data_IF_300281204962
#
_entry.id   IF_300281204962
#
_cell.length_a   1.000
_cell.length_b   1.000
_cell.length_c   1.000
_cell.angle_alpha   90.00
_cell.angle_beta   90.00
_cell.angle_gamma   90.00
#
_symmetry.space_group_name_H-M   'P 1'
#
loop_
_entity.id
_entity.type
_entity.pdbx_description
1 polymer ?
#
# COMPACT_ATOMS: atom_id res chain seq x y z
N UNK A 1 -1.91 10.06 1.08
CA UNK A 1 -0.16 9.72 1.12
C UNK A 1 0.34 9.82 2.82
N UNK A 2 0.49 11.54 2.89
CA UNK A 2 1.12 11.88 4.00
C UNK A 2 0.33 10.87 5.51
N UNK A 3 -0.67 10.81 5.82
CA UNK A 3 -1.43 10.59 6.98
C UNK A 3 -1.01 8.32 7.06
N UNK A 4 -0.71 8.22 5.85
CA UNK A 4 -0.10 6.70 6.13
C UNK A 4 1.39 6.54 6.64
N UNK A 5 1.83 7.56 5.44
CA UNK A 5 3.24 7.62 6.70
C UNK A 5 3.47 8.25 7.87
N UNK A 6 2.95 8.79 8.38
CA UNK A 6 2.51 9.47 9.71
C UNK A 6 2.17 8.51 10.60
N UNK A 7 0.91 7.59 10.13
CA UNK A 7 0.77 6.21 10.96
C UNK A 7 1.62 5.20 11.01
N UNK A 8 2.52 5.13 10.03
CA UNK A 8 3.89 4.61 9.91
C UNK A 8 4.52 4.70 11.18
N UNK A 9 5.07 5.73 10.82
CA UNK A 9 6.13 6.58 11.81
C UNK A 9 6.17 6.68 13.03
N UNK A 10 4.39 6.81 13.36
CA UNK A 10 3.97 6.78 15.02
C UNK A 10 4.14 5.35 15.30
N UNK A 11 3.48 4.43 14.60
CA UNK A 11 2.81 3.28 14.34
C UNK A 11 4.57 2.04 15.15
N UNK A 12 5.59 2.75 14.41
CA UNK A 12 6.64 1.93 14.60
C UNK A 12 7.12 1.31 15.98
N UNK A 13 7.18 2.75 17.12
CA UNK A 13 7.40 1.68 18.47
C UNK A 13 6.56 1.03 19.07
N UNK A 14 4.94 0.71 18.73
CA UNK A 14 4.35 -0.41 18.81
C UNK A 14 4.64 -1.58 17.88
N UNK A 15 5.33 -1.67 17.17
CA UNK A 15 5.18 -2.96 16.10
C UNK A 15 5.93 -3.75 17.74
N UNK A 16 5.22 -5.52 17.28
CA UNK A 16 5.44 -6.07 18.63
C UNK A 16 5.21 -6.04 19.50
N UNK A 17 4.53 -4.87 20.43
CA UNK A 17 4.44 -4.03 21.40
C UNK A 17 3.01 -3.60 21.45
N UNK A 18 1.97 -4.04 21.33
CA UNK A 18 1.11 -3.16 21.01
C UNK A 18 0.50 -2.74 21.87
N UNK A 19 0.16 -1.67 21.58
CA UNK A 19 -1.47 -0.50 22.51
C UNK A 19 -2.16 -0.84 22.54
N UNK A 20 -3.26 -0.58 23.18
CA UNK A 20 -4.71 -0.76 23.17
C UNK A 20 -5.16 0.31 23.37
N UNK A 21 -4.73 1.22 23.80
CA UNK A 21 -5.04 2.66 24.08
C UNK A 21 -4.87 3.68 23.29
N UNK A 22 -5.94 4.81 23.04
CA UNK A 22 -6.00 5.93 22.42
C UNK A 22 -5.08 6.85 22.57
N UNK A 23 -4.45 7.07 24.20
CA UNK A 23 -3.88 8.03 24.74
C UNK A 23 -2.69 7.43 24.42
N UNK A 24 -1.92 8.56 23.50
CA UNK A 24 -0.20 8.19 23.73
C UNK A 24 0.07 9.83 22.92
N UNK A 25 1.29 9.84 22.71
CA UNK A 25 1.82 10.86 21.69
C UNK A 25 2.46 10.47 20.57
N UNK A 26 1.86 11.57 19.68
CA UNK A 26 2.12 11.36 18.34
C UNK A 26 3.59 10.83 17.88
N UNK A 27 4.16 11.78 18.21
CA UNK A 27 5.95 12.16 17.49
C UNK A 27 6.48 11.85 18.86
N UNK A 28 6.83 10.81 19.44
CA UNK A 28 8.10 10.34 20.62
C UNK A 28 8.71 9.18 20.07
N UNK A 29 10.10 9.74 20.51
CA UNK A 29 10.78 9.02 20.22
C UNK A 29 11.37 7.14 20.69
N UNK A 30 11.18 6.18 20.11
CA UNK A 30 11.62 5.91 18.80
C UNK A 30 10.98 5.60 17.69
N UNK A 31 10.74 6.76 17.37
CA UNK A 31 9.59 7.11 15.69
C UNK A 31 10.40 6.37 14.50
N UNK A 32 10.02 5.84 13.87
CA UNK A 32 11.07 5.92 12.14
C UNK A 32 10.18 5.33 11.29
N UNK A 33 10.04 5.56 10.28
CA UNK A 33 9.84 5.34 8.74
C UNK A 33 9.58 3.30 8.88
N UNK A 34 8.82 2.77 8.06
CA UNK A 34 9.58 1.35 7.80
C UNK A 34 9.25 1.52 6.47
N UNK A 35 9.07 0.06 5.92
CA UNK A 35 8.85 -0.55 4.80
C UNK A 35 7.38 0.22 4.27
N UNK A 36 6.30 0.24 5.39
CA UNK A 36 5.49 0.92 4.60
C UNK A 36 5.66 1.99 4.17
N UNK A 37 6.45 3.12 4.54
CA UNK A 37 6.62 3.94 3.92
C UNK A 37 7.64 4.71 2.74
N UNK A 38 8.25 3.45 2.26
CA UNK A 38 8.91 3.30 1.74
C UNK A 38 8.02 2.67 0.44
N UNK A 39 7.23 1.64 0.31
CA UNK A 39 6.68 1.54 -0.27
C UNK A 39 5.34 2.24 -1.25
N UNK A 40 4.50 3.28 0.00
CA UNK A 40 3.86 4.03 0.13
C UNK A 40 4.53 4.83 -0.92
N UNK A 41 5.85 5.67 -0.91
CA UNK A 41 6.32 6.38 -1.81
C UNK A 41 6.80 5.97 -3.08
N UNK A 42 6.91 4.75 -3.44
CA UNK A 42 7.32 4.04 -4.74
C UNK A 42 6.26 3.66 -5.17
N UNK A 43 4.90 2.93 -5.11
CA UNK A 43 3.83 3.13 -5.44
C UNK A 43 3.52 4.71 -5.73
N UNK A 44 3.28 5.32 -5.21
CA UNK A 44 3.14 7.20 -5.45
C UNK A 44 4.58 7.44 -6.79
N UNK A 45 5.35 7.26 -6.68
CA UNK A 45 6.64 7.59 -8.16
C UNK A 45 6.24 6.87 -9.06
N UNK A 46 5.63 5.54 -8.86
CA UNK A 46 5.35 4.94 -10.30
C UNK A 46 3.98 5.21 -10.64
N UNK A 47 2.93 5.81 -9.87
CA UNK A 47 1.40 6.57 -10.45
C UNK A 47 2.05 7.62 -11.09
N UNK A 48 2.84 8.37 -10.18
CA UNK A 48 3.56 9.85 -11.10
C UNK A 48 4.28 9.59 -12.59
N UNK A 49 4.85 8.40 -12.57
CA UNK A 49 5.91 8.58 -13.63
C UNK A 49 5.28 7.93 -14.77
N UNK A 50 4.09 7.13 -14.79
CA UNK A 50 3.58 5.96 -15.60
C UNK A 50 2.19 7.32 -15.48
N UNK A 51 1.60 8.12 -15.29
CA UNK A 51 0.50 8.87 -15.80
C UNK A 51 -0.77 8.58 -16.22
N UNK A 52 -1.27 8.77 -17.49
CA UNK A 52 -2.12 8.08 -17.79
C UNK A 52 -1.60 7.06 -18.86
N UNK A 53 -0.65 6.55 -19.07
CA UNK A 53 -0.10 5.53 -19.85
C UNK A 53 -1.03 3.78 -18.88
N UNK A 54 -0.86 3.00 -19.85
CA UNK A 54 -1.47 2.06 -19.58
C UNK A 54 -1.24 1.09 -18.18
N UNK A 55 -1.86 0.11 -18.12
CA UNK A 55 -2.00 -0.86 -16.72
C UNK A 55 -0.77 -1.70 -16.82
N UNK A 56 -0.58 -1.84 -18.06
CA UNK A 56 0.38 -2.65 -18.10
C UNK A 56 1.80 -2.07 -17.96
N UNK A 57 1.92 -0.99 -18.73
CA UNK A 57 3.25 0.41 -18.36
C UNK A 57 3.41 0.47 -16.57
N UNK A 58 1.90 0.66 -15.95
CA UNK A 58 1.93 1.02 -14.45
C UNK A 58 2.48 -0.01 -13.71
N UNK A 59 2.39 -1.54 -14.23
CA UNK A 59 2.56 -2.76 -13.30
C UNK A 59 3.97 -2.54 -13.12
N UNK A 60 4.67 -2.62 -14.85
CA UNK A 60 6.10 -2.31 -14.62
C UNK A 60 6.88 -1.45 -13.94
N UNK A 61 6.18 -0.11 -13.96
CA UNK A 61 6.69 0.85 -13.48
C UNK A 61 6.81 0.61 -12.11
N UNK A 62 5.76 0.21 -11.34
CA UNK A 62 5.51 -0.12 -10.48
C UNK A 62 6.51 -0.81 -9.34
N UNK A 63 6.89 -2.45 -10.21
CA UNK A 63 7.83 -3.35 -9.91
C UNK A 63 9.44 -2.48 -10.12
N UNK A 64 9.69 -1.97 -11.04
CA UNK A 64 10.83 -0.98 -11.11
C UNK A 64 11.02 0.05 -9.87
N UNK A 65 9.85 0.85 -9.49
CA UNK A 65 10.00 1.97 -8.35
C UNK A 65 10.25 1.36 -6.93
N UNK A 66 9.84 0.27 -7.03
CA UNK A 66 9.47 -0.92 -5.37
C UNK A 66 10.71 -1.46 -5.23
N UNK A 67 11.16 -1.56 -6.52
CA UNK A 67 12.59 -2.28 -6.28
C UNK A 67 13.86 -1.38 -6.19
N UNK A 68 13.83 -0.45 -7.00
CA UNK A 68 14.97 0.49 -6.43
C UNK A 68 14.84 1.38 -5.42
N UNK A 69 14.05 1.58 -4.62
CA UNK A 69 13.28 2.44 -3.17
C UNK A 69 13.45 0.71 -1.97
N UNK A 70 13.06 0.05 -2.22
CA UNK A 70 13.33 -0.93 -1.47
C UNK A 70 14.82 -1.56 -1.37
N UNK A 71 15.55 -2.02 -2.49
CA UNK A 71 16.87 -1.50 -2.14
C UNK A 71 17.54 -0.74 -1.67
N UNK A 72 17.26 0.56 -1.68
CA UNK A 72 18.14 1.62 -1.03
C UNK A 72 17.95 1.55 0.63
N UNK A 73 16.55 1.31 0.87
CA UNK A 73 16.55 1.36 2.07
C UNK A 73 15.99 -0.15 2.47
N UNK A 74 17.55 -0.61 3.67
CA UNK A 74 17.75 -1.80 3.99
C UNK A 74 18.21 -1.57 5.53
N UNK A 75 17.97 -2.13 6.45
CA UNK A 75 18.62 -2.37 7.90
C UNK A 75 17.37 -2.45 9.18
N UNK A 76 17.86 -1.83 10.03
CA UNK A 76 16.94 -2.63 11.34
C UNK A 76 15.89 -1.81 11.24
N UNK A 77 15.46 -0.86 10.70
CA UNK A 77 14.17 -0.06 10.75
C UNK A 77 13.46 -0.92 9.26
N UNK A 78 13.39 -1.16 8.39
CA UNK A 78 13.46 -1.30 7.49
C UNK A 78 13.45 -2.99 7.10
N UNK A 79 12.07 -3.75 7.32
CA UNK A 79 12.33 -5.45 7.73
C UNK A 79 10.95 -5.53 6.93
N UNK A 80 11.56 -6.26 5.54
CA UNK A 80 10.57 -6.84 4.49
C UNK A 80 10.94 -8.43 4.83
N UNK A 81 8.94 -8.97 4.69
CA UNK A 81 9.11 -10.01 4.73
C UNK A 81 9.86 -10.73 3.94
N UNK A 82 10.38 -12.03 4.26
CA UNK A 82 11.06 -13.06 3.23
C UNK A 82 10.55 -13.34 2.43
N UNK A 83 9.47 -13.15 1.60
CA UNK A 83 8.92 -13.74 0.47
C UNK A 83 8.43 -12.20 -0.38
N UNK A 84 8.56 -11.12 0.37
CA UNK A 84 8.96 -9.77 0.22
C UNK A 84 10.17 -9.65 -0.53
N UNK A 85 11.73 -10.18 0.40
CA UNK A 85 12.52 -10.05 0.28
C UNK A 85 13.27 -10.57 -1.09
N UNK A 86 12.87 -12.31 -1.31
CA UNK A 86 13.01 -12.66 -2.30
C UNK A 86 13.04 -12.35 -3.71
N UNK A 87 11.38 -11.37 -3.86
CA UNK A 87 10.39 -10.86 -5.08
C UNK A 87 11.47 -9.71 -4.89
N UNK A 88 12.08 -8.87 -4.15
CA UNK A 88 12.99 -7.80 -4.45
C UNK A 88 14.06 -8.11 -4.91
N UNK A 89 14.62 -9.17 -4.29
CA UNK A 89 15.97 -9.54 -5.13
C UNK A 89 16.09 -10.47 -6.29
N UNK A 90 14.84 -11.34 -6.70
CA UNK A 90 15.26 -11.89 -7.99
C UNK A 90 15.21 -11.38 -9.19
N UNK A 91 16.26 -11.91 -10.18
CA UNK A 91 16.33 -11.66 -11.48
C UNK A 91 15.16 -11.40 -12.25
N UNK A 92 13.76 -12.29 -12.14
CA UNK A 92 12.15 -11.92 -13.11
C UNK A 92 11.36 -11.99 -11.85
N UNK A 93 10.88 -10.93 -10.73
CA UNK A 93 10.16 -11.00 -9.60
C UNK A 93 8.85 -11.25 -10.33
N UNK A 94 7.97 -12.26 -9.66
CA UNK A 94 6.94 -13.17 -9.82
C UNK A 94 5.86 -12.84 -8.82
N UNK A 95 4.86 -12.25 -8.84
CA UNK A 95 3.70 -12.15 -7.99
C UNK A 95 3.56 -13.73 -7.12
N UNK A 96 3.38 -13.60 -5.72
CA UNK A 96 4.02 -15.00 -4.79
C UNK A 96 2.57 -15.01 -3.95
N UNK A 97 1.35 -15.12 -4.10
CA UNK A 97 0.01 -15.52 -3.67
C UNK A 97 -0.09 -14.74 -2.26
N UNK A 98 0.60 -13.65 -2.04
CA UNK A 98 0.60 -13.27 -0.35
C UNK A 98 -1.01 -12.49 -0.29
N UNK A 99 -1.22 -12.82 1.20
CA UNK A 99 -2.32 -12.25 1.63
C UNK A 99 -2.17 -11.53 2.86
N UNK A 100 -0.88 -11.01 3.07
CA UNK A 100 -0.48 -10.26 4.38
C UNK A 100 -0.74 -8.66 3.87
N UNK A 101 -0.61 -8.09 4.76
CA UNK A 101 -0.95 -6.57 4.96
C UNK A 101 -0.44 -5.45 4.14
N UNK A 102 0.86 -5.62 3.22
CA UNK A 102 1.87 -5.59 2.59
C UNK A 102 1.05 -5.12 0.98
N UNK A 103 -0.13 -5.52 0.42
CA UNK A 103 -1.22 -5.59 0.02
C UNK A 103 -1.51 -4.08 0.26
N UNK A 104 -2.00 -3.69 1.20
CA UNK A 104 -2.91 -2.37 1.69
C UNK A 104 -2.46 -1.35 2.53
N UNK A 105 -0.77 -1.36 3.30
CA UNK A 105 -0.07 -0.36 3.44
C UNK A 105 0.32 0.97 2.76
N UNK A 106 0.15 -0.06 1.10
CA UNK A 106 1.16 0.90 0.09
C UNK A 106 0.04 1.82 -0.70
N UNK A 107 -0.92 1.64 -0.67
CA UNK A 107 -1.62 1.94 -2.43
C UNK A 107 -2.68 3.36 -1.83
N UNK A 108 -2.14 3.94 -0.70
CA UNK A 108 -3.26 5.10 -0.67
C UNK A 108 -3.03 6.21 -1.81
N UNK A 109 -1.94 6.12 -2.30
CA UNK A 109 -1.95 7.14 -3.53
C UNK A 109 -2.61 6.94 -4.78
N UNK A 110 -3.04 5.54 -4.64
CA UNK A 110 -4.28 5.32 -6.02
C UNK A 110 -5.35 6.17 -5.68
N UNK A 111 -5.82 6.45 -4.32
CA UNK A 111 -7.04 7.11 -4.01
C UNK A 111 -6.85 8.72 -4.68
N UNK A 112 -5.47 8.82 -4.86
CA UNK A 112 -5.05 10.66 -5.19
C UNK A 112 -5.44 10.78 -6.57
N UNK A 113 -5.14 9.62 -7.18
CA UNK A 113 -4.75 9.89 -8.43
C UNK A 113 -5.96 9.51 -9.31
N UNK A 114 -6.45 8.40 -8.67
CA UNK A 114 -7.94 7.84 -9.68
C UNK A 114 -9.24 9.14 -9.72
N UNK A 115 -9.74 9.17 -10.95
CA UNK A 115 -10.63 9.97 -10.73
C UNK A 115 -12.05 9.89 -10.55
N UNK A 116 -12.66 8.11 -10.74
CA UNK A 116 -13.37 7.56 -10.12
C UNK A 116 -13.34 6.71 -9.22
N UNK A 117 -14.17 6.05 -8.46
CA UNK A 117 -13.81 4.69 -7.79
C UNK A 117 -13.41 3.36 -8.14
N UNK A 118 -13.91 3.50 -9.62
CA UNK A 118 -13.10 2.28 -10.25
C UNK A 118 -11.79 1.82 -11.01
N UNK A 119 -11.62 3.39 -11.33
CA UNK A 119 -10.33 3.52 -11.42
C UNK A 119 -9.37 3.57 -10.29
N UNK A 120 -9.97 4.06 -9.19
CA UNK A 120 -9.31 4.13 -7.62
C UNK A 120 -8.72 2.20 -7.72
N UNK A 121 -9.96 1.49 -7.84
CA UNK A 121 -9.85 0.02 -7.39
C UNK A 121 -9.29 -0.76 -8.35
N UNK A 122 -9.29 -0.11 -9.92
CA UNK A 122 -8.20 -0.99 -10.66
C UNK A 122 -6.42 -0.66 -10.80
N UNK A 123 -6.37 0.87 -10.34
CA UNK A 123 -5.39 1.21 -9.98
C UNK A 123 -4.51 0.64 -8.91
N UNK A 124 -5.65 0.25 -7.77
CA UNK A 124 -5.09 -0.25 -6.51
C UNK A 124 -4.50 -1.72 -7.05
N UNK A 125 -5.71 -2.51 -7.75
CA UNK A 125 -5.34 -3.78 -8.52
C UNK A 125 -3.78 -3.86 -9.12
N UNK A 126 -3.54 -3.10 -10.07
CA UNK A 126 -2.89 -3.28 -10.81
C UNK A 126 -1.25 -2.98 -9.84
N UNK A 127 -1.28 -1.80 -9.13
CA UNK A 127 -0.06 -1.55 -8.16
C UNK A 127 0.04 -2.76 -7.31
N UNK A 128 -1.23 -3.53 -6.88
CA UNK A 128 -1.19 -4.77 -5.38
C UNK A 128 -0.35 -6.03 -6.25
N UNK A 129 -1.03 -6.68 -7.50
CA UNK A 129 -0.79 -7.63 -8.36
C UNK A 129 0.61 -7.89 -8.37
N UNK A 130 1.85 -7.14 -8.93
CA UNK A 130 2.33 -7.13 -8.65
C UNK A 130 3.43 -7.99 -7.39
N UNK A 131 3.13 -8.43 -7.07
CA UNK A 131 3.55 -9.37 -5.48
C UNK A 131 2.36 -9.97 -4.83
N UNK A 132 1.24 -9.08 -4.55
CA UNK A 132 -0.06 -9.83 -3.49
C UNK A 132 -0.97 -10.35 -4.88
N UNK A 133 -1.45 -11.59 -5.53
CA UNK A 133 -2.18 -11.72 -5.90
C UNK A 133 -3.19 -13.06 -5.93
N UNK A 134 -3.27 -12.74 -4.26
CA UNK A 134 -4.08 -13.90 -3.46
C UNK A 134 -5.41 -12.53 -3.57
N UNK A 135 -7.17 -13.17 -3.73
CA UNK A 135 -7.88 -12.66 -4.10
C UNK A 135 -8.13 -11.67 -2.93
N UNK A 136 -7.73 -12.10 -1.47
CA UNK A 136 -7.96 -11.09 -0.08
C UNK A 136 -6.76 -10.11 0.00
N UNK A 137 -5.84 -10.33 -0.91
CA UNK A 137 -4.42 -8.98 -0.97
C UNK A 137 -5.00 -8.31 -1.45
N UNK A 138 -5.52 -8.54 -2.76
CA UNK A 138 -6.39 -7.30 -4.12
C UNK A 138 -7.36 -6.72 -3.29
N UNK A 139 -8.30 -7.53 -2.66
CA UNK A 139 -9.49 -6.55 -2.14
C UNK A 139 -9.37 -6.04 -0.87
N UNK A 140 -8.24 -6.42 0.17
CA UNK A 140 -7.43 -5.63 1.16
C UNK A 140 -7.09 -4.18 0.32
N UNK A 141 -6.15 -4.18 -0.78
CA UNK A 141 -6.07 -3.19 -1.53
C UNK A 141 -7.04 -2.23 -1.89
N UNK A 142 -7.62 -2.83 -2.51
CA UNK A 142 -8.95 -2.03 -3.22
C UNK A 142 -9.73 -1.64 -2.13
N UNK A 143 -10.14 -2.16 -0.76
CA UNK A 143 -10.94 -1.56 0.24
C UNK A 143 -10.15 -0.11 0.77
N UNK A 144 -8.83 -0.55 1.18
CA UNK A 144 -8.44 0.46 1.72
C UNK A 144 -8.56 1.88 0.43
N UNK A 145 -8.24 1.74 -0.61
CA UNK A 145 -7.65 3.14 -1.45
C UNK A 145 -9.20 3.71 -1.94
N UNK A 146 -10.24 2.68 -2.05
CA UNK A 146 -11.80 2.92 -2.03
C UNK A 146 -12.19 3.91 -0.65
N UNK A 147 -12.01 3.17 0.43
CA UNK A 147 -12.45 3.92 1.28
C UNK A 147 -11.50 5.11 1.83
N UNK A 148 -10.44 5.50 0.93
CA UNK A 148 -9.74 6.64 1.22
C UNK A 148 -10.10 7.50 0.23
N UNK A 149 -10.39 7.22 -0.96
CA UNK A 149 -10.96 7.89 -1.70
C UNK A 149 -12.79 8.50 -1.91
N UNK A 150 -13.43 7.74 -1.04
CA UNK A 150 -14.40 8.08 -0.72
C UNK A 150 -14.87 8.64 0.80
N UNK A 151 -13.83 8.92 1.09
CA UNK A 151 -13.84 9.56 2.46
C UNK A 151 -13.26 11.18 2.30
N UNK A 152 -12.28 11.46 0.96
CA UNK A 152 -11.94 12.61 0.61
C UNK A 152 -13.17 13.57 -0.27
N UNK A 153 -13.38 11.84 -1.12
CA UNK A 153 -14.97 13.00 -1.78
C UNK A 153 -16.10 13.29 -1.20
N UNK A 154 -15.68 12.94 0.41
CA UNK A 154 -17.28 13.68 0.90
C UNK A 154 -18.20 12.52 1.02
N UNK A 155 -18.10 11.25 0.60
CA UNK A 155 -18.87 10.00 0.64
C UNK A 155 -19.05 8.84 1.65
N UNK A 156 -18.59 9.42 2.66
CA UNK A 156 -18.26 8.92 4.21
C UNK A 156 -19.36 7.65 4.12
N UNK A 157 -20.72 7.97 4.28
CA UNK A 157 -21.76 6.80 4.08
C UNK A 157 -21.22 5.70 3.00
N UNK A 158 -21.24 6.06 2.20
CA UNK A 158 -20.94 4.43 0.81
C UNK A 158 -19.43 4.28 1.41
N UNK A 159 -18.91 4.32 2.35
CA UNK A 159 -17.64 3.14 2.69
C UNK A 159 -18.42 1.59 3.04
N UNK A 160 -19.04 2.19 3.86
CA UNK A 160 -19.63 0.48 4.16
C UNK A 160 -20.01 -0.11 3.44
N UNK A 161 -21.23 0.30 2.59
CA UNK A 161 -21.69 0.15 1.67
C UNK A 161 -21.06 -0.76 0.06
N UNK A 162 -20.11 -0.06 0.07
CA UNK A 162 -18.98 -0.35 -1.19
C UNK A 162 -17.73 -1.50 -0.58
N UNK A 163 -17.36 -1.22 0.39
CA UNK A 163 -16.39 -2.30 0.98
C UNK A 163 -17.09 -3.61 1.53
N UNK A 164 -17.99 -3.81 1.74
CA UNK A 164 -18.60 -4.93 2.23
C UNK A 164 -18.93 -5.71 0.56
N UNK A 165 -19.14 -5.00 -0.42
CA UNK A 165 -19.38 -5.66 -1.82
C UNK A 165 -17.97 -5.74 -2.30
N UNK A 166 -17.16 -5.10 -2.23
CA UNK A 166 -15.73 -5.66 -2.73
C UNK A 166 -15.15 -7.06 -1.85
N UNK A 167 -15.22 -7.04 -0.52
CA UNK A 167 -14.61 -7.91 0.27
C UNK A 167 -15.62 -9.55 0.39
N UNK A 168 -16.86 -9.39 -0.13
CA UNK A 168 -17.93 -10.66 -0.49
C UNK A 168 -18.00 -11.38 -1.48
N UNK A 169 -17.24 -10.50 -2.75
CA UNK A 169 -17.49 -11.07 -3.85
C UNK A 169 -15.93 -12.03 -4.30
N UNK A 170 -14.69 -11.93 -3.62
CA UNK A 170 -13.99 -12.43 -3.73
C UNK A 170 -14.27 -14.54 -2.85
#
# INVERSE_FOLDING_TARGET
MLGAIVGDVVGSRFEWNNLKSKEFELFKPPCHATDDSVMTIAVGAALLKTGSESREKLAQTTVMTMRILGRAFRGLNYDYGSMFADWLYSKDPKPYNSYGNGAAMRVSGCAYVGASLEEVLELAHTVTAVTHNHPDGIAGAQATAGAIYLARTGQVRRIFVNLSKIIITT
#
